data_IF_730195366740
#
_entry.id   IF_730195366740
#
_cell.length_a   1.000
_cell.length_b   1.000
_cell.length_c   1.000
_cell.angle_alpha   90.00
_cell.angle_beta   90.00
_cell.angle_gamma   90.00
#
_symmetry.space_group_name_H-M   'P 1'
#
loop_
_entity.id
_entity.type
_entity.pdbx_description
1 polymer ?
#
# COMPACT_ATOMS: atom_id res chain seq x y z
N UNK A 1 -7.23 14.11 9.63
CA UNK A 1 -6.30 14.79 8.69
C UNK A 1 -6.34 13.97 6.95
N UNK A 2 -5.83 14.11 6.77
CA UNK A 2 -5.12 13.60 5.13
C UNK A 2 -5.84 12.12 5.28
N UNK A 3 -4.76 11.77 6.05
CA UNK A 3 -4.71 10.13 6.36
C UNK A 3 -5.74 9.46 7.13
N UNK A 4 -6.75 10.49 7.71
CA UNK A 4 -7.75 9.55 8.12
C UNK A 4 -8.94 9.10 7.08
N UNK A 5 -9.57 9.86 6.13
CA UNK A 5 -9.93 9.76 5.17
C UNK A 5 -9.50 8.62 4.70
N UNK A 6 -8.81 7.89 3.94
CA UNK A 6 -8.22 6.44 3.63
C UNK A 6 -8.71 5.30 4.35
N UNK A 7 -8.07 5.27 5.29
CA UNK A 7 -8.54 4.69 6.82
C UNK A 7 -10.03 4.84 6.98
N UNK A 8 -10.63 5.71 7.01
CA UNK A 8 -12.15 5.44 7.60
C UNK A 8 -13.12 4.95 6.04
N UNK A 9 -12.79 5.61 4.79
CA UNK A 9 -12.64 4.53 3.80
C UNK A 9 -13.00 3.35 3.60
N UNK A 10 -11.51 2.74 4.26
CA UNK A 10 -11.35 1.40 4.05
C UNK A 10 -12.12 0.83 4.79
N UNK A 11 -12.42 1.22 6.50
CA UNK A 11 -13.47 1.27 7.68
C UNK A 11 -14.73 0.45 6.92
N UNK A 12 -15.07 1.22 6.35
CA UNK A 12 -16.96 1.45 6.04
C UNK A 12 -16.87 0.61 4.89
N UNK A 13 -16.13 0.32 3.94
CA UNK A 13 -15.97 -0.01 2.81
C UNK A 13 -15.98 -1.75 2.83
N UNK A 14 -15.71 -2.21 4.01
CA UNK A 14 -15.04 -3.85 4.36
C UNK A 14 -13.73 -3.87 3.42
N UNK A 15 -12.65 -2.91 3.75
CA UNK A 15 -11.74 -2.64 2.40
C UNK A 15 -10.44 -3.09 3.41
N UNK A 16 -9.55 -4.39 3.46
CA UNK A 16 -8.54 -4.64 3.62
C UNK A 16 -7.01 -3.04 3.47
N UNK A 17 -6.67 -2.88 4.83
CA UNK A 17 -6.19 -1.82 4.65
C UNK A 17 -4.37 -1.95 5.64
N UNK A 18 -3.45 -1.28 4.63
CA UNK A 18 -2.24 -1.24 5.31
C UNK A 18 -2.27 0.19 5.76
N UNK A 19 -1.24 1.07 6.53
CA UNK A 19 -1.17 2.30 6.40
C UNK A 19 0.80 1.79 6.68
N UNK A 20 1.16 2.79 5.54
CA UNK A 20 2.89 2.29 5.11
C UNK A 20 3.50 3.79 5.53
N UNK A 21 3.58 4.32 6.59
CA UNK A 21 4.62 5.64 6.63
C UNK A 21 6.22 6.34 6.12
N UNK A 22 6.41 6.39 5.19
CA UNK A 22 7.18 6.64 4.12
C UNK A 22 8.02 7.52 5.11
N UNK A 23 9.97 7.11 5.27
CA UNK A 23 10.71 7.51 5.39
C UNK A 23 11.65 8.84 5.18
N UNK A 24 12.00 9.40 5.22
CA UNK A 24 12.72 10.45 4.60
C UNK A 24 14.32 9.87 3.90
N UNK A 25 14.77 8.70 4.31
CA UNK A 25 15.82 8.01 4.10
C UNK A 25 15.48 6.75 2.95
N UNK A 26 14.20 6.66 2.44
CA UNK A 26 13.99 5.82 1.17
C UNK A 26 14.53 6.34 0.02
N UNK A 27 15.59 5.46 -0.49
CA UNK A 27 16.55 5.87 -1.90
C UNK A 27 15.73 4.34 -2.79
N UNK A 28 14.93 3.49 -2.47
CA UNK A 28 15.19 2.34 -3.12
C UNK A 28 13.90 1.62 -2.90
N UNK A 29 13.24 0.96 -4.03
CA UNK A 29 12.07 -0.34 -4.13
C UNK A 29 12.40 -1.27 -2.21
N UNK A 30 13.43 -1.61 -2.29
CA UNK A 30 14.27 -2.15 -1.34
C UNK A 30 13.63 -1.77 0.30
N UNK A 31 13.81 -0.19 0.17
CA UNK A 31 13.52 0.10 1.41
C UNK A 31 12.06 0.05 1.95
N UNK A 32 10.71 -0.24 0.89
CA UNK A 32 10.26 -0.20 1.16
C UNK A 32 9.14 -1.68 1.42
N UNK A 33 9.70 -2.51 0.16
CA UNK A 33 9.42 -4.22 0.52
C UNK A 33 10.55 -4.86 1.14
N UNK A 34 11.49 -4.66 1.47
CA UNK A 34 12.37 -5.24 2.03
C UNK A 34 13.44 -5.60 1.21
N UNK A 35 14.65 -6.22 1.77
CA UNK A 35 15.83 -6.81 0.76
C UNK A 35 16.25 -8.00 1.78
N UNK A 36 17.20 -9.06 0.75
CA UNK A 36 17.91 -9.78 0.65
C UNK A 36 18.97 -9.55 1.94
N UNK A 37 19.39 -9.94 3.09
CA UNK A 37 20.77 -9.86 4.32
C UNK A 37 21.15 -11.33 3.66
N UNK A 38 22.64 -11.17 3.17
CA UNK A 38 23.51 -11.99 3.20
C UNK A 38 24.39 -12.41 4.05
N UNK A 39 24.05 -12.21 5.45
CA UNK A 39 24.72 -12.50 7.02
C UNK A 39 23.53 -13.63 6.88
N UNK A 40 22.33 -13.55 7.06
CA UNK A 40 21.54 -14.26 7.81
C UNK A 40 21.11 -15.33 6.30
N UNK A 41 21.44 -14.75 5.07
CA UNK A 41 20.90 -15.51 3.92
C UNK A 41 19.66 -15.99 3.80
N UNK A 42 18.72 -14.79 4.59
CA UNK A 42 17.36 -15.18 4.41
C UNK A 42 16.61 -13.44 3.89
N UNK A 43 15.32 -12.81 3.36
CA UNK A 43 14.80 -11.78 2.95
C UNK A 43 14.49 -11.49 4.09
N UNK A 44 14.35 -10.14 4.35
CA UNK A 44 14.34 -9.41 5.30
C UNK A 44 12.72 -8.79 5.06
N UNK A 45 11.36 -9.14 4.94
CA UNK A 45 10.48 -8.62 4.36
C UNK A 45 9.84 -7.28 5.64
N UNK A 46 9.88 -6.08 4.61
CA UNK A 46 8.75 -5.30 5.26
C UNK A 46 7.14 -5.51 5.59
N UNK A 47 6.19 -4.90 5.92
CA UNK A 47 4.94 -5.63 6.37
C UNK A 47 3.74 -5.03 4.75
N UNK A 48 4.82 -3.85 4.22
CA UNK A 48 4.02 -3.80 2.53
C UNK A 48 4.19 -4.79 1.95
N UNK A 49 5.28 -5.82 1.69
CA UNK A 49 5.62 -6.89 1.05
C UNK A 49 4.54 -7.70 1.35
N UNK A 50 4.33 -8.17 2.95
CA UNK A 50 3.89 -9.21 3.28
C UNK A 50 2.06 -9.33 2.97
N UNK A 51 1.91 -7.82 3.12
CA UNK A 51 0.37 -7.61 2.66
C UNK A 51 -0.18 -7.52 1.00
N UNK A 52 0.66 -7.02 0.34
CA UNK A 52 0.87 -7.30 -0.91
C UNK A 52 1.05 -8.86 -1.57
N UNK A 53 1.47 -9.55 -0.63
CA UNK A 53 1.46 -10.99 -1.12
C UNK A 53 0.37 -11.80 -0.33
N UNK A 54 0.07 -11.70 0.84
CA UNK A 54 -2.01 -11.64 1.02
C UNK A 54 -2.67 -11.54 0.00
N UNK A 55 -2.77 -10.09 -0.39
CA UNK A 55 -3.57 -9.91 -1.64
C UNK A 55 -3.90 -10.74 -2.79
N UNK A 56 -2.91 -11.57 -3.17
CA UNK A 56 -2.50 -12.30 -4.23
C UNK A 56 -2.88 -13.81 -3.41
N UNK A 57 -2.91 -14.39 -2.61
CA UNK A 57 -3.17 -15.43 -1.93
C UNK A 57 -4.52 -15.73 -1.74
N UNK A 58 -5.38 -16.73 -2.23
CA UNK A 58 -6.62 -17.23 -2.06
C UNK A 58 -6.80 -17.55 -0.59
N UNK A 59 -8.21 -17.57 -0.23
CA UNK A 59 -8.45 -17.93 1.16
C UNK A 59 -8.95 -19.62 1.25
N UNK A 60 -7.79 -20.15 2.17
CA UNK A 60 -7.79 -21.68 2.01
C UNK A 60 -8.83 -21.82 3.28
N UNK A 61 -9.96 -22.54 3.26
CA UNK A 61 -10.84 -22.92 4.29
C UNK A 61 -10.75 -24.61 4.29
N UNK A 62 -9.81 -24.76 4.63
CA UNK A 62 -9.47 -26.69 4.77
C UNK A 62 -10.18 -26.90 5.92
N UNK A 63 -11.63 -27.60 6.21
CA UNK A 63 -12.49 -27.90 7.07
C UNK A 63 -11.89 -29.43 7.84
N UNK A 64 -11.11 -29.77 7.58
CA UNK A 64 -10.46 -31.22 8.01
C UNK A 64 -8.86 -30.87 9.11
N UNK A 65 -8.55 -29.69 8.90
CA UNK A 65 -7.46 -29.14 9.63
C UNK A 65 -7.31 -28.14 10.21
N UNK A 66 -6.96 -27.47 11.72
CA UNK A 66 -7.62 -26.22 11.71
C UNK A 66 -6.28 -25.28 11.87
N UNK A 67 -4.92 -25.97 11.90
CA UNK A 67 -3.73 -25.44 11.66
C UNK A 67 -3.48 -24.91 10.75
N UNK A 68 -4.05 -25.26 8.95
CA UNK A 68 -3.20 -24.30 8.18
C UNK A 68 -3.95 -23.19 7.34
N UNK A 69 -5.32 -23.08 7.86
CA UNK A 69 -6.12 -21.89 8.22
C UNK A 69 -5.54 -20.56 7.34
N UNK A 70 -5.01 -20.64 6.31
CA UNK A 70 -3.90 -18.93 5.83
C UNK A 70 -5.40 -18.14 4.98
N UNK A 71 -5.43 -16.99 5.20
CA UNK A 71 -6.24 -16.07 5.51
C UNK A 71 -5.56 -15.07 4.40
N UNK A 72 -5.60 -15.85 2.88
CA UNK A 72 -5.61 -14.95 1.80
C UNK A 72 -6.94 -14.17 1.60
N UNK A 73 -6.38 -12.56 0.88
CA UNK A 73 -6.81 -11.70 0.57
C UNK A 73 -7.27 -11.60 -0.77
N UNK A 74 -7.31 -12.47 -2.03
CA UNK A 74 -7.30 -12.55 -3.12
C UNK A 74 -8.66 -11.69 -3.85
N UNK A 75 -9.75 -12.31 -3.41
CA UNK A 75 -11.31 -12.22 -3.52
C UNK A 75 -11.71 -10.91 -2.85
N UNK A 76 -10.95 -10.16 -2.17
CA UNK A 76 -11.09 -8.85 -1.62
C UNK A 76 -10.35 -7.47 -1.79
N UNK A 77 -10.61 -6.28 -1.51
CA UNK A 77 -9.80 -5.05 -2.10
C UNK A 77 -9.40 -5.17 -1.03
N UNK A 78 -7.87 -4.69 -1.41
CA UNK A 78 -7.01 -4.32 -0.48
C UNK A 78 -6.43 -2.57 -0.66
N UNK A 79 -6.16 -2.05 -0.09
CA UNK A 79 -5.87 -0.58 0.18
C UNK A 79 -4.37 -0.13 1.16
N UNK A 80 -3.06 0.29 0.46
CA UNK A 80 -2.21 0.44 0.62
C UNK A 80 -2.55 1.70 0.71
N UNK A 81 -1.76 2.40 2.23
CA UNK A 81 -1.85 4.01 2.26
C UNK A 81 -0.34 4.54 2.25
N UNK A 82 0.94 4.86 1.19
CA UNK A 82 1.80 5.95 1.38
C UNK A 82 1.53 7.50 2.72
N UNK A 83 1.66 7.04 3.23
CA UNK A 83 1.49 8.19 4.38
C UNK A 83 2.44 8.75 4.41
N UNK A 84 2.50 10.47 3.75
CA UNK A 84 3.88 11.78 3.94
C UNK A 84 4.54 10.79 2.55
N UNK A 85 3.97 10.60 1.62
CA UNK A 85 4.64 9.80 0.57
C UNK A 85 5.76 10.70 -0.32
N UNK A 86 5.82 12.22 0.15
CA UNK A 86 6.76 12.99 -0.61
C UNK A 86 7.80 13.36 0.78
N UNK A 87 7.98 12.61 1.83
CA UNK A 87 9.05 12.61 2.54
C UNK A 87 10.42 12.61 2.03
N UNK A 88 10.60 11.47 1.06
CA UNK A 88 11.55 11.10 0.15
C UNK A 88 10.46 10.71 -1.26
N UNK A 89 11.78 10.77 -2.69
CA UNK A 89 11.88 11.16 -3.58
C UNK A 89 11.08 9.63 -4.60
N UNK A 90 9.55 9.48 -4.28
CA UNK A 90 8.51 9.02 -5.05
C UNK A 90 8.84 7.98 -6.21
N UNK A 91 9.99 8.99 -6.68
CA UNK A 91 10.36 8.12 -8.16
C UNK A 91 11.59 7.05 -7.87
N UNK A 92 12.55 7.18 -6.25
CA UNK A 92 12.99 6.55 -6.17
C UNK A 92 12.89 4.73 -5.93
N UNK A 93 11.79 5.18 -5.07
CA UNK A 93 11.32 3.79 -4.09
C UNK A 93 10.13 3.45 -5.06
N UNK A 94 9.11 4.31 -5.59
CA UNK A 94 7.97 3.64 -6.33
C UNK A 94 7.79 3.54 -7.59
N UNK A 95 8.75 3.98 -8.22
CA UNK A 95 8.89 3.96 -9.59
C UNK A 95 8.36 2.74 -10.63
N UNK A 96 8.81 1.24 -10.31
CA UNK A 96 8.45 0.17 -10.83
C UNK A 96 6.86 -0.21 -10.58
N UNK A 97 6.40 0.48 -9.41
CA UNK A 97 4.85 0.71 -8.79
C UNK A 97 4.05 1.37 -9.95
N UNK A 98 4.70 2.56 -10.31
CA UNK A 98 3.87 3.68 -11.13
C UNK A 98 3.93 2.66 -12.41
N UNK A 99 4.69 2.52 -13.08
CA UNK A 99 5.08 2.09 -14.67
C UNK A 99 4.11 0.47 -14.68
N UNK A 100 4.20 -0.36 -13.69
CA UNK A 100 3.36 -1.83 -13.29
C UNK A 100 2.07 -1.23 -13.19
N UNK A 101 1.26 -0.31 -12.66
CA UNK A 101 -0.35 0.20 -12.55
C UNK A 101 -0.40 0.85 -13.50
N UNK A 102 0.16 1.68 -14.18
CA UNK A 102 -0.02 1.72 -15.58
C UNK A 102 -0.31 0.96 -16.78
N UNK A 103 0.44 -0.39 -16.59
CA UNK A 103 0.52 -1.12 -17.44
C UNK A 103 -0.63 -2.09 -17.11
N UNK A 104 -0.82 -2.19 -15.66
CA UNK A 104 -2.32 -2.71 -15.50
C UNK A 104 -3.62 -2.05 -15.88
N UNK A 105 -3.42 -1.01 -16.38
CA UNK A 105 -4.70 0.07 -16.91
C UNK A 105 -4.79 -0.63 -18.30
N UNK A 106 -3.58 -1.36 -19.20
CA UNK A 106 -3.97 -1.49 -20.20
C UNK A 106 -3.80 -3.17 -20.62
N UNK A 107 -3.85 -3.65 -19.37
CA UNK A 107 -3.46 -5.01 -19.66
C UNK A 107 -5.23 -6.08 -19.55
N UNK A 108 -5.07 -6.60 -20.77
CA UNK A 108 -6.64 -7.64 -20.90
C UNK A 108 -6.76 -8.67 -19.91
N UNK A 109 -7.56 -8.83 -18.99
CA UNK A 109 -7.73 -10.52 -18.48
C UNK A 109 -6.61 -10.83 -17.90
N UNK A 110 -5.98 -11.97 -17.79
CA UNK A 110 -5.03 -12.23 -17.41
C UNK A 110 -3.75 -11.78 -16.74
N UNK A 111 -3.03 -11.24 -17.89
CA UNK A 111 -1.77 -10.75 -18.52
C UNK A 111 -1.55 -9.66 -17.30
N UNK A 112 -1.39 -9.73 -15.99
CA UNK A 112 -1.24 -8.73 -14.85
C UNK A 112 0.44 -8.23 -14.90
N UNK A 113 0.47 -7.26 -14.85
CA UNK A 113 1.94 -7.07 -14.66
C UNK A 113 2.37 -7.22 -13.16
N UNK A 114 3.63 -7.91 -13.11
CA UNK A 114 4.30 -8.15 -11.99
C UNK A 114 5.45 -7.49 -11.45
N UNK A 115 5.99 -6.96 -10.39
CA UNK A 115 7.37 -6.61 -9.32
C UNK A 115 8.16 -7.73 -9.40
N UNK A 116 9.62 -7.92 -9.75
CA UNK A 116 10.34 -9.15 -9.66
C UNK A 116 10.96 -8.55 -7.91
N UNK A 117 10.96 -9.62 -7.07
CA UNK A 117 11.54 -9.28 -6.07
C UNK A 117 12.86 -10.75 -5.44
N UNK A 118 14.07 -9.55 -5.46
CA UNK A 118 15.51 -10.25 -5.48
C UNK A 118 15.36 -10.96 -4.32
N UNK A 119 15.32 -12.36 -4.22
CA UNK A 119 15.43 -13.44 -2.98
C UNK A 119 16.82 -13.53 -2.58
N UNK A 120 17.70 -13.18 -3.58
CA UNK A 120 19.36 -13.65 -3.32
C UNK A 120 19.97 -14.00 -4.36
N UNK A 121 21.43 -14.19 -4.41
CA UNK A 121 22.10 -14.93 -5.39
C UNK A 121 21.55 -16.29 -5.80
N UNK A 122 21.61 -16.80 -7.00
CA UNK A 122 21.29 -18.08 -7.33
C UNK A 122 19.72 -18.25 -7.30
N UNK A 123 19.25 -17.59 -6.72
CA UNK A 123 17.28 -18.18 -6.51
C UNK A 123 16.64 -17.27 -7.46
N UNK A 124 15.28 -17.55 -8.35
CA UNK A 124 15.25 -17.25 -8.96
C UNK A 124 13.89 -15.54 -8.30
N UNK A 125 14.26 -14.98 -8.80
CA UNK A 125 13.43 -13.47 -8.35
C UNK A 125 11.83 -14.13 -8.26
N UNK A 126 11.05 -13.69 -6.84
CA UNK A 126 9.73 -13.78 -6.68
C UNK A 126 9.14 -12.79 -7.91
N UNK A 127 8.13 -13.48 -8.32
CA UNK A 127 6.84 -12.03 -9.45
C UNK A 127 5.92 -12.08 -8.28
N UNK A 128 6.22 -11.02 -7.67
CA UNK A 128 4.97 -10.60 -7.55
C UNK A 128 3.90 -9.60 -8.40
N UNK A 129 2.67 -10.14 -8.53
CA UNK A 129 1.42 -9.98 -9.91
C UNK A 129 0.34 -8.97 -8.78
N UNK A 130 0.59 -7.82 -9.48
CA UNK A 130 -0.27 -6.25 -9.24
C UNK A 130 -1.45 -6.50 -9.49
N UNK A 131 -2.61 -7.15 -8.53
CA UNK A 131 -3.48 -7.55 -8.76
C UNK A 131 -4.76 -6.37 -9.26
N UNK A 132 -6.11 -6.03 -9.87
CA UNK A 132 -7.07 -5.38 -10.09
C UNK A 132 -8.03 -5.42 -8.34
N UNK A 133 -7.49 -6.00 -7.58
CA UNK A 133 -7.82 -5.79 -6.41
C UNK A 133 -7.31 -4.84 -5.12
N UNK A 134 -5.98 -4.63 -5.92
CA UNK A 134 -5.01 -3.71 -5.14
C UNK A 134 -5.08 -2.33 -5.78
N UNK A 135 -5.68 -1.50 -4.77
CA UNK A 135 -5.34 -0.08 -4.60
C UNK A 135 -4.19 0.61 -4.04
N UNK A 136 -3.83 1.89 -4.28
CA UNK A 136 -2.67 2.55 -3.55
C UNK A 136 -3.60 3.86 -3.54
N UNK A 137 -3.47 4.80 -2.45
CA UNK A 137 -3.18 6.06 -2.16
C UNK A 137 -1.96 6.75 -1.32
N UNK A 138 -1.81 7.77 -1.62
CA UNK A 138 -0.50 8.97 -0.55
C UNK A 138 -1.19 9.72 0.01
N UNK A 139 -0.68 10.05 0.57
CA UNK A 139 -0.87 11.63 1.41
C UNK A 139 0.42 12.33 1.07
N UNK A 140 0.48 13.65 0.97
CA UNK A 140 0.75 14.22 0.62
C UNK A 140 1.07 15.85 1.84
N UNK A 141 2.52 16.34 2.13
CA UNK A 141 2.25 17.76 2.90
C UNK A 141 3.31 18.70 1.68
N UNK A 142 2.50 20.14 1.98
CA UNK A 142 3.12 20.81 1.27
C UNK A 142 3.78 22.07 2.06
N UNK A 143 5.38 21.17 2.50
CA UNK A 143 5.55 22.28 3.67
C UNK A 143 7.29 21.89 2.71
N UNK A 144 8.36 22.59 3.68
CA UNK A 144 9.71 23.43 3.05
C UNK A 144 10.60 22.13 2.66
N UNK A 145 10.39 21.08 3.74
CA UNK A 145 10.95 19.58 4.25
C UNK A 145 10.49 18.82 3.01
N UNK A 146 9.47 19.06 2.58
CA UNK A 146 8.47 17.95 1.54
C UNK A 146 9.65 17.92 0.11
N UNK A 147 9.20 16.40 -0.93
CA UNK A 147 9.75 16.75 -1.90
C UNK A 147 8.65 16.89 -2.89
N UNK A 148 8.82 17.80 -4.46
CA UNK A 148 7.91 17.68 -5.26
C UNK A 148 7.89 16.75 -6.06
N UNK A 149 6.88 16.68 -6.13
CA UNK A 149 6.28 15.32 -6.97
C UNK A 149 6.40 15.77 -8.71
N UNK A 150 7.04 14.48 -9.15
CA UNK A 150 6.95 14.99 -10.99
C UNK A 150 6.03 14.75 -11.95
N UNK A 151 5.61 15.24 -12.70
CA UNK A 151 4.67 15.26 -13.51
C UNK A 151 4.40 13.63 -13.44
N UNK A 152 5.13 13.38 -13.34
CA UNK A 152 5.09 11.63 -13.96
C UNK A 152 4.26 10.83 -13.06
N UNK A 153 4.50 11.53 -11.72
CA UNK A 153 3.29 10.81 -10.54
C UNK A 153 2.45 11.28 -10.71
N UNK A 154 1.99 12.79 -10.65
CA UNK A 154 0.93 13.33 -10.63
C UNK A 154 -0.23 13.14 -11.73
N UNK A 155 0.17 12.57 -13.34
CA UNK A 155 -0.36 12.26 -14.00
C UNK A 155 -0.67 10.74 -13.77
N UNK A 156 -0.43 9.89 -13.17
CA UNK A 156 -1.01 9.04 -13.28
C UNK A 156 -1.57 8.51 -12.21
N UNK A 157 -1.94 9.14 -11.31
CA UNK A 157 -2.82 9.42 -9.96
C UNK A 157 -4.03 10.43 -10.18
N UNK A 158 -5.02 10.38 -9.32
CA UNK A 158 -6.07 11.32 -8.77
C UNK A 158 -5.49 11.93 -7.74
N UNK A 159 -5.84 13.40 -8.09
CA UNK A 159 -5.12 14.39 -6.68
C UNK A 159 -6.57 14.65 -6.38
N UNK A 160 -6.38 14.77 -4.78
CA UNK A 160 -7.40 15.30 -3.96
C UNK A 160 -6.56 16.75 -3.23
N UNK A 161 -6.99 18.21 -3.37
CA UNK A 161 -6.96 18.59 -2.67
C UNK A 161 -7.74 18.98 -1.47
N UNK A 162 -6.47 19.15 -0.15
CA UNK A 162 -7.75 19.97 0.95
C UNK A 162 -7.12 20.92 1.49
N UNK A 163 -8.14 22.19 1.08
CA UNK A 163 -7.24 23.25 1.46
C UNK A 163 -7.44 23.47 3.28
N UNK A 164 -6.61 24.82 3.33
CA UNK A 164 -6.69 25.13 5.19
C UNK A 164 -8.28 25.23 5.59
N UNK A 165 -8.56 24.96 6.80
CA UNK A 165 -9.85 25.13 7.58
C UNK A 165 -9.88 26.68 7.41
N UNK A 166 -10.69 27.77 6.60
CA UNK A 166 -10.74 29.05 6.90
C UNK A 166 -11.26 29.64 8.11
N UNK A 167 -12.35 28.28 8.96
CA UNK A 167 -12.90 28.91 10.20
C UNK A 167 -12.79 27.21 10.90
N UNK A 168 -12.07 27.79 12.48
CA UNK A 168 -12.40 26.30 13.47
C UNK A 168 -13.48 26.16 13.54
N UNK A 169 -14.63 25.32 13.81
CA UNK A 169 -15.52 24.64 13.94
C UNK A 169 -15.07 23.68 15.31
N UNK A 170 -15.66 24.15 16.62
CA UNK A 170 -15.46 23.55 17.99
C UNK A 170 -16.51 22.54 17.33
N UNK A 171 -15.91 21.08 18.07
CA UNK A 171 -17.05 19.58 18.02
C UNK A 171 -17.72 19.98 19.16
N UNK A 172 -19.14 19.98 18.38
CA UNK A 172 -20.08 19.44 19.41
C UNK A 172 -20.07 18.29 20.35
N UNK A 173 -20.04 18.35 21.78
CA UNK A 173 -19.99 17.43 22.25
C UNK A 173 -20.31 15.70 21.62
N UNK A 174 -19.87 14.83 20.67
CA UNK A 174 -20.38 13.83 20.34
C UNK A 174 -21.15 13.00 21.37
N UNK A 175 -21.98 12.72 20.94
CA UNK A 175 -23.16 11.66 21.90
C UNK A 175 -22.32 10.42 21.20
N UNK A 176 -21.80 9.68 22.61
CA UNK A 176 -20.86 8.52 22.63
C UNK A 176 -21.92 7.71 21.79
N UNK A 177 -21.62 7.20 20.92
CA UNK A 177 -21.85 6.13 20.04
C UNK A 177 -22.49 4.46 20.88
N UNK A 178 -24.08 4.37 21.03
CA UNK A 178 -24.44 3.34 21.47
C UNK A 178 -22.91 1.25 21.70
N UNK A 179 -22.72 1.41 22.44
CA UNK A 179 -22.24 0.15 22.62
C UNK A 179 -22.61 -0.68 21.47
N UNK A 180 -21.86 -1.53 20.44
CA UNK A 180 -22.83 -2.49 19.34
C UNK A 180 -23.12 -3.90 20.53
N UNK A 181 -23.49 -4.66 20.66
CA UNK A 181 -24.45 -6.00 21.27
C UNK A 181 -23.23 -6.53 20.70
N UNK A 182 -22.78 -7.38 21.27
CA UNK A 182 -22.10 -8.40 20.66
C UNK A 182 -22.92 -9.42 20.53
#
# INVERSE_FOLDING_TARGET
GKSELPKLYSRFGGINFINVPVQPNWDSQESMLGYFNSISNSYETQPMLNFLVQSREKLITDSENSEDNYNGLEDTVSLVLLDEMNLAHVELYFADFLSKLEQRRAAKNNDLPYIDINLGSNIDPYKLSLGRNLLFAGTMNQDETTKSLSDKVIDRGTSIYFPRPTSLHRREKLRALPEQAN
#
